data_IF_759561560499
#
_entry.id   IF_759561560499
#
_cell.length_a   1.000
_cell.length_b   1.000
_cell.length_c   1.000
_cell.angle_alpha   90.00
_cell.angle_beta   90.00
_cell.angle_gamma   90.00
#
_symmetry.space_group_name_H-M   'P 1'
#
loop_
_entity.id
_entity.type
_entity.pdbx_description
1 polymer ?
#
# COMPACT_ATOMS: atom_id res chain seq x y z
N UNK A 1 8.04 -13.40 -20.76
CA UNK A 1 7.41 -14.79 -19.96
C UNK A 1 6.46 -13.73 -19.09
N UNK A 2 4.96 -13.72 -19.73
CA UNK A 2 3.64 -12.84 -18.85
C UNK A 2 3.41 -13.22 -17.80
N UNK A 3 2.89 -12.45 -17.12
CA UNK A 3 2.10 -12.06 -15.44
C UNK A 3 0.97 -11.43 -15.21
N UNK A 4 -0.01 -12.10 -14.33
CA UNK A 4 -1.02 -11.46 -14.11
C UNK A 4 -0.67 -10.95 -12.65
N UNK A 5 -0.99 -9.20 -12.41
CA UNK A 5 -1.41 -8.47 -11.44
C UNK A 5 -2.65 -8.71 -10.95
N UNK A 6 -3.26 -9.71 -9.97
CA UNK A 6 -4.49 -9.39 -9.39
C UNK A 6 -5.06 -8.69 -8.27
N UNK A 7 -5.26 -7.60 -8.59
CA UNK A 7 -5.47 -6.42 -7.58
C UNK A 7 -6.53 -7.06 -6.47
N UNK A 8 -6.39 -6.88 -5.12
CA UNK A 8 -7.56 -6.89 -4.09
C UNK A 8 -9.13 -6.71 -4.16
N UNK A 9 -9.28 -5.64 -4.83
CA UNK A 9 -10.46 -5.10 -5.08
C UNK A 9 -11.46 -6.07 -6.20
N UNK A 10 -10.62 -6.32 -7.55
CA UNK A 10 -11.19 -7.69 -8.36
C UNK A 10 -11.44 -8.92 -7.37
N UNK A 11 -11.04 -9.07 -6.23
CA UNK A 11 -11.58 -10.37 -5.23
C UNK A 11 -12.96 -9.80 -4.83
N UNK A 12 -12.53 -8.70 -4.34
CA UNK A 12 -13.63 -8.19 -3.06
C UNK A 12 -14.71 -8.26 -4.13
N UNK A 13 -14.80 -8.10 -5.15
CA UNK A 13 -16.16 -7.31 -6.38
C UNK A 13 -16.91 -8.76 -6.66
N UNK A 14 -15.64 -9.88 -6.91
CA UNK A 14 -16.07 -11.40 -7.39
C UNK A 14 -16.98 -11.74 -5.85
N UNK A 15 -16.13 -11.90 -4.75
CA UNK A 15 -16.81 -12.08 -3.51
C UNK A 15 -18.00 -11.87 -3.39
N UNK A 16 -18.27 -10.47 -3.12
CA UNK A 16 -19.32 -9.66 -3.07
C UNK A 16 -20.53 -10.32 -3.97
N UNK A 17 -20.54 -9.92 -5.57
CA UNK A 17 -21.22 -10.80 -6.40
C UNK A 17 -21.53 -11.92 -6.31
N UNK A 18 -20.61 -12.71 -5.62
CA UNK A 18 -21.33 -14.37 -5.21
C UNK A 18 -21.91 -14.10 -3.92
N UNK A 19 -21.96 -13.26 -3.26
CA UNK A 19 -22.18 -13.31 -1.54
C UNK A 19 -24.03 -12.79 -2.34
N UNK A 20 -23.80 -11.70 -2.75
CA UNK A 20 -25.08 -11.01 -3.40
C UNK A 20 -26.12 -12.34 -4.19
N UNK A 21 -25.49 -12.74 -4.97
CA UNK A 21 -26.22 -14.12 -6.08
C UNK A 21 -26.94 -14.95 -5.17
N UNK A 22 -26.03 -15.69 -4.15
CA UNK A 22 -26.01 -16.76 -3.52
C UNK A 22 -25.77 -18.04 -4.49
N UNK A 23 -25.53 -17.84 -5.19
CA UNK A 23 -25.12 -19.05 -6.30
C UNK A 23 -23.42 -18.76 -6.92
N UNK A 24 -23.06 -19.62 -8.13
CA UNK A 24 -21.79 -19.56 -8.97
C UNK A 24 -22.43 -18.35 -9.74
N UNK A 25 -21.11 -17.59 -10.13
CA UNK A 25 -21.37 -16.35 -11.19
C UNK A 25 -20.45 -15.88 -11.73
N UNK A 26 -20.66 -15.01 -12.64
CA UNK A 26 -19.83 -14.49 -13.98
C UNK A 26 -19.56 -13.25 -14.27
N UNK A 27 -18.20 -12.88 -15.00
CA UNK A 27 -18.55 -11.40 -15.10
C UNK A 27 -17.55 -11.09 -16.06
N UNK A 28 -17.46 -9.42 -16.19
CA UNK A 28 -16.32 -8.93 -16.39
C UNK A 28 -14.86 -8.43 -15.78
N UNK A 29 -13.59 -8.43 -16.65
CA UNK A 29 -12.64 -7.95 -15.80
C UNK A 29 -12.24 -6.86 -16.86
N UNK A 30 -11.87 -5.76 -16.12
CA UNK A 30 -11.25 -4.39 -16.40
C UNK A 30 -9.96 -4.50 -15.88
N UNK A 31 -9.07 -4.18 -16.63
CA UNK A 31 -7.27 -4.03 -16.16
C UNK A 31 -6.88 -3.24 -17.61
N UNK A 32 -5.26 -3.32 -17.41
CA UNK A 32 -4.15 -2.65 -18.14
C UNK A 32 -3.71 -3.68 -18.71
N UNK A 33 -3.35 -3.84 -19.85
CA UNK A 33 -2.44 -5.18 -20.42
C UNK A 33 -0.87 -3.82 -20.83
N UNK A 34 0.15 -4.19 -20.27
CA UNK A 34 1.34 -3.67 -20.51
C UNK A 34 2.44 -4.74 -21.21
N UNK A 35 2.39 -4.15 -22.69
CA UNK A 35 2.89 -4.89 -23.78
C UNK A 35 4.29 -4.64 -23.66
N UNK A 36 4.77 -3.78 -23.26
CA UNK A 36 6.72 -4.14 -23.09
C UNK A 36 7.02 -4.83 -21.61
N UNK A 37 6.32 -4.82 -20.35
CA UNK A 37 6.26 -6.04 -19.51
C UNK A 37 5.75 -7.12 -19.55
N UNK A 38 4.97 -7.13 -20.56
CA UNK A 38 4.02 -7.93 -20.98
C UNK A 38 3.11 -8.48 -19.82
N UNK A 39 2.93 -7.94 -18.87
CA UNK A 39 1.84 -7.97 -18.00
C UNK A 39 0.58 -7.36 -17.91
N UNK A 40 -0.30 -8.39 -17.33
CA UNK A 40 -1.80 -8.09 -17.38
C UNK A 40 -2.09 -7.80 -15.69
N UNK A 41 -2.15 -6.40 -15.81
CA UNK A 41 -3.04 -5.86 -14.60
C UNK A 41 -4.56 -5.84 -14.22
N UNK A 42 -4.87 -6.28 -13.54
CA UNK A 42 -6.17 -6.81 -13.52
C UNK A 42 -7.26 -6.18 -12.03
N UNK A 43 -8.39 -5.05 -12.36
CA UNK A 43 -7.85 -3.94 -11.61
C UNK A 43 -9.66 -4.37 -10.73
N UNK A 44 -10.54 -4.28 -11.68
CA UNK A 44 -12.28 -4.22 -11.71
C UNK A 44 -12.72 -5.39 -12.05
N UNK A 45 -14.05 -5.89 -11.17
CA UNK A 45 -14.93 -6.83 -11.81
C UNK A 45 -16.23 -5.99 -11.80
N UNK A 46 -16.79 -6.59 -13.31
CA UNK A 46 -18.03 -6.07 -13.19
C UNK A 46 -19.18 -7.01 -13.64
N UNK A 47 -20.49 -7.07 -12.94
CA UNK A 47 -21.64 -8.40 -13.53
C UNK A 47 -21.87 -8.45 -14.57
N UNK A 48 -21.71 -9.16 -15.43
CA UNK A 48 -22.37 -9.92 -16.80
C UNK A 48 -23.05 -11.22 -16.95
N UNK A 49 -23.99 -11.39 -17.72
CA UNK A 49 -24.55 -12.71 -17.79
C UNK A 49 -24.54 -13.05 -19.37
N UNK A 50 -24.97 -11.93 -19.83
CA UNK A 50 -24.89 -11.66 -21.11
C UNK A 50 -24.22 -10.86 -22.28
N UNK A 51 -23.77 -11.00 -23.63
CA UNK A 51 -23.01 -9.89 -24.28
C UNK A 51 -24.32 -8.85 -24.82
N UNK A 52 -24.95 -8.62 -24.38
CA UNK A 52 -26.56 -7.98 -24.66
C UNK A 52 -25.97 -6.64 -23.40
N UNK A 53 -25.74 -5.41 -23.98
CA UNK A 53 -25.80 -4.10 -23.87
C UNK A 53 -24.50 -3.96 -23.25
N UNK A 54 -23.48 -5.16 -23.18
CA UNK A 54 -22.13 -4.61 -23.15
C UNK A 54 -21.30 -3.59 -23.68
N UNK A 55 -21.83 -3.07 -24.86
CA UNK A 55 -21.18 -2.11 -25.04
C UNK A 55 -21.49 -0.37 -24.41
N UNK A 56 -23.47 -0.60 -23.72
CA UNK A 56 -23.53 0.65 -23.12
C UNK A 56 -22.72 0.32 -22.19
N UNK A 57 -22.34 -0.64 -21.08
CA UNK A 57 -22.03 -0.74 -19.92
C UNK A 57 -20.20 -0.61 -19.91
N UNK A 58 -20.03 -0.85 -20.91
CA UNK A 58 -18.66 -0.41 -21.11
C UNK A 58 -18.18 1.21 -21.36
N UNK A 59 -19.61 1.89 -22.15
CA UNK A 59 -19.33 3.58 -22.68
C UNK A 59 -19.43 3.70 -20.97
N UNK A 60 -20.16 3.44 -20.20
CA UNK A 60 -20.53 3.98 -19.00
C UNK A 60 -19.16 4.00 -17.96
N UNK A 61 -18.53 2.65 -18.04
CA UNK A 61 -17.61 2.50 -17.01
C UNK A 61 -16.39 3.26 -17.73
N UNK A 62 -16.19 3.31 -19.23
CA UNK A 62 -15.38 4.68 -19.55
C UNK A 62 -15.29 5.54 -19.19
N UNK A 63 -16.51 6.34 -19.22
CA UNK A 63 -16.83 7.70 -18.33
C UNK A 63 -15.71 7.73 -17.57
N UNK A 64 -15.40 6.42 -16.34
CA UNK A 64 -15.54 6.58 -14.91
C UNK A 64 -13.60 6.40 -14.53
N UNK A 65 -13.23 5.04 -15.82
CA UNK A 65 -12.23 4.84 -15.59
C UNK A 65 -11.68 4.48 -17.24
N UNK A 66 -11.41 5.61 -18.09
CA UNK A 66 -10.84 5.63 -18.53
C UNK A 66 -9.47 4.99 -19.36
N UNK A 67 -8.64 4.81 -18.37
CA UNK A 67 -7.62 3.94 -18.22
C UNK A 67 -7.64 2.63 -18.72
N UNK A 68 -9.26 2.24 -18.16
CA UNK A 68 -9.14 0.47 -18.06
C UNK A 68 -10.34 -0.05 -19.22
N UNK A 69 -9.48 -1.23 -19.70
CA UNK A 69 -9.83 -1.67 -21.09
C UNK A 69 -10.76 -3.16 -20.62
N UNK A 70 -11.70 -3.81 -21.28
CA UNK A 70 -11.94 -5.12 -21.61
C UNK A 70 -10.53 -6.09 -21.48
N UNK A 71 -10.23 -6.48 -20.39
CA UNK A 71 -9.05 -7.72 -20.84
C UNK A 71 -9.68 -8.86 -21.08
N UNK A 72 -11.44 -9.33 -20.26
CA UNK A 72 -11.98 -10.66 -20.29
C UNK A 72 -12.62 -10.86 -19.10
N UNK A 73 -12.72 -11.83 -18.59
CA UNK A 73 -13.25 -12.61 -18.00
C UNK A 73 -13.38 -13.41 -16.60
N UNK A 74 -14.19 -13.03 -15.34
CA UNK A 74 -14.45 -14.00 -14.09
C UNK A 74 -15.49 -14.79 -14.32
N UNK A 75 -15.19 -16.06 -13.33
CA UNK A 75 -15.69 -16.48 -12.54
C UNK A 75 -15.29 -17.22 -11.60
N UNK A 76 -16.43 -17.54 -10.53
CA UNK A 76 -16.75 -17.68 -9.23
C UNK A 76 -17.82 -18.91 -9.06
N UNK A 77 -17.25 -20.63 -9.15
CA UNK A 77 -17.82 -21.58 -9.25
C UNK A 77 -17.57 -22.38 -10.67
N UNK A 78 -18.86 -23.06 -10.82
CA UNK A 78 -18.79 -23.89 -12.18
C UNK A 78 -19.52 -23.16 -13.26
N UNK A 79 -19.90 -22.12 -13.39
CA UNK A 79 -20.95 -21.25 -14.42
C UNK A 79 -19.91 -21.63 -15.64
N UNK A 80 -20.62 -21.96 -16.73
CA UNK A 80 -20.02 -21.83 -17.76
C UNK A 80 -19.54 -20.43 -18.54
N UNK A 81 -18.65 -20.77 -19.00
CA UNK A 81 -17.79 -19.98 -19.63
C UNK A 81 -18.61 -18.69 -20.57
N UNK A 82 -18.16 -16.94 -20.53
CA UNK A 82 -18.80 -16.36 -21.28
C UNK A 82 -17.73 -15.57 -21.59
N UNK A 83 -17.48 -15.99 -23.22
CA UNK A 83 -16.40 -15.33 -24.15
C UNK A 83 -17.01 -13.30 -24.85
N UNK A 84 -16.44 -13.02 -23.94
CA UNK A 84 -16.51 -11.83 -24.00
C UNK A 84 -15.20 -10.72 -25.32
N UNK A 85 -16.18 -9.99 -26.20
CA UNK A 85 -15.26 -9.66 -27.48
C UNK A 85 -14.38 -8.42 -26.91
N UNK A 86 -12.62 -9.01 -26.97
CA UNK A 86 -11.68 -8.31 -25.80
C UNK A 86 -10.54 -7.92 -27.19
N UNK A 87 -10.17 -6.89 -26.86
CA UNK A 87 -9.19 -6.39 -28.07
C UNK A 87 -7.76 -7.21 -28.19
N UNK A 88 -7.89 -7.83 -26.95
CA UNK A 88 -6.26 -8.96 -25.94
C UNK A 88 -6.58 -10.44 -26.59
N UNK A 89 -5.79 -11.00 -26.26
CA UNK A 89 -6.37 -12.32 -26.26
C UNK A 89 -7.05 -12.50 -24.54
N UNK A 90 -8.00 -13.11 -24.60
CA UNK A 90 -8.87 -13.23 -23.33
C UNK A 90 -7.97 -13.68 -21.88
N UNK A 91 -8.18 -12.59 -21.17
CA UNK A 91 -7.97 -12.86 -19.68
C UNK A 91 -9.30 -14.10 -18.77
N UNK A 92 -8.22 -15.02 -18.17
CA UNK A 92 -9.97 -15.80 -17.90
C UNK A 92 -9.48 -15.86 -16.12
N UNK A 93 -10.24 -15.11 -15.48
CA UNK A 93 -9.76 -15.19 -13.93
C UNK A 93 -10.70 -16.46 -13.08
N UNK A 94 -10.63 -17.34 -12.87
CA UNK A 94 -10.99 -18.75 -11.69
C UNK A 94 -10.97 -18.51 -10.55
N UNK A 95 -12.19 -18.11 -10.02
CA UNK A 95 -12.25 -18.34 -8.17
C UNK A 95 -12.85 -19.84 -7.95
N UNK A 96 -11.68 -20.23 -7.55
CA UNK A 96 -12.41 -22.44 -7.04
C UNK A 96 -13.41 -22.11 -5.68
N UNK A 97 -13.75 -22.88 -5.68
CA UNK A 97 -14.68 -23.50 -4.07
C UNK A 97 -13.56 -23.36 -2.99
N UNK A 98 -12.50 -23.54 -3.03
CA UNK A 98 -11.23 -23.32 -1.98
C UNK A 98 -10.63 -22.49 -2.32
N UNK A 99 -11.15 -21.10 -2.29
CA UNK A 99 -10.54 -19.72 -2.46
C UNK A 99 -8.92 -20.10 -3.35
N UNK A 100 -9.26 -21.41 -4.42
CA UNK A 100 -7.77 -21.10 -5.06
C UNK A 100 -8.32 -20.37 -6.04
N UNK A 101 -6.81 -19.59 -6.74
CA UNK A 101 -7.28 -18.51 -7.89
C UNK A 101 -6.65 -19.27 -8.88
N UNK A 102 -6.85 -19.41 -10.57
CA UNK A 102 -6.20 -19.52 -11.22
C UNK A 102 -6.80 -18.14 -13.06
N UNK A 103 -5.47 -17.96 -13.16
CA UNK A 103 -5.67 -16.89 -14.30
C UNK A 103 -4.91 -17.93 -15.32
N UNK A 104 -6.07 -17.67 -16.66
CA UNK A 104 -5.31 -17.99 -17.71
C UNK A 104 -5.65 -17.13 -18.89
N UNK A 105 -4.61 -17.36 -19.99
CA UNK A 105 -4.99 -16.70 -21.09
C UNK A 105 -5.26 -16.98 -22.35
N UNK A 106 -5.81 -17.76 -23.16
CA UNK A 106 -5.87 -18.14 -24.32
C UNK A 106 -5.52 -19.75 -23.86
N UNK A 107 -6.42 -19.56 -22.82
CA UNK A 107 -6.38 -21.66 -22.45
C UNK A 107 -5.12 -21.95 -21.79
N UNK A 108 -4.29 -21.26 -21.72
CA UNK A 108 -3.04 -21.70 -20.63
C UNK A 108 -3.00 -20.99 -19.43
N UNK A 109 -2.29 -21.16 -18.18
CA UNK A 109 -2.35 -20.86 -17.30
C UNK A 109 -0.79 -19.54 -17.26
N UNK A 110 -0.78 -18.91 -16.34
CA UNK A 110 -0.38 -17.72 -16.17
C UNK A 110 0.08 -17.46 -14.80
N UNK A 111 1.28 -17.27 -14.62
CA UNK A 111 1.82 -17.39 -12.82
C UNK A 111 1.03 -15.54 -12.86
N UNK A 112 0.75 -15.47 -11.46
CA UNK A 112 -0.38 -14.48 -11.16
C UNK A 112 0.46 -14.37 -9.60
N UNK A 113 0.41 -12.76 -9.23
CA UNK A 113 0.69 -12.57 -7.94
C UNK A 113 -0.55 -11.34 -7.59
N UNK A 114 -1.02 -11.17 -6.37
CA UNK A 114 -1.73 -10.51 -5.77
C UNK A 114 -0.85 -9.05 -5.20
N UNK A 115 -1.12 -7.87 -5.95
CA UNK A 115 -0.69 -6.49 -5.38
C UNK A 115 -1.35 -5.56 -5.29
N UNK A 116 -1.36 -5.00 -4.18
CA UNK A 116 -2.72 -3.61 -3.62
C UNK A 116 -1.40 -2.33 -4.67
N UNK A 117 -2.45 -1.49 -5.32
CA UNK A 117 -2.03 -0.15 -5.31
C UNK A 117 -1.73 0.40 -3.98
N UNK A 118 -0.72 1.34 -3.85
CA UNK A 118 -0.69 2.07 -2.27
C UNK A 118 -1.73 2.54 -1.69
N UNK A 119 -2.43 2.91 -1.99
CA UNK A 119 -3.72 3.08 -1.56
C UNK A 119 -4.85 2.24 -1.16
N UNK A 120 -5.04 1.25 -1.88
CA UNK A 120 -5.31 -0.09 -1.41
C UNK A 120 -4.67 -0.79 -0.55
N UNK A 121 -3.73 -1.06 -0.54
CA UNK A 121 -2.32 -1.41 0.76
C UNK A 121 -3.22 -0.75 1.90
N UNK A 122 -3.31 0.44 2.13
CA UNK A 122 -4.14 1.50 2.93
C UNK A 122 -5.10 0.87 3.69
N UNK A 123 -6.13 0.87 2.90
CA UNK A 123 -7.50 0.26 2.90
C UNK A 123 -7.24 -1.18 3.39
N UNK A 124 -6.81 -1.88 2.86
CA UNK A 124 -6.37 -3.19 3.54
C UNK A 124 -6.17 -3.63 5.04
N UNK A 125 -4.99 -2.71 5.41
CA UNK A 125 -4.27 -2.77 6.66
C UNK A 125 -4.81 -2.58 7.21
N UNK A 126 -6.27 -1.46 6.69
CA UNK A 126 -7.01 -0.26 8.02
C UNK A 126 -8.23 -1.76 8.43
N UNK A 127 -8.94 -2.31 7.17
CA UNK A 127 -9.81 -3.50 7.60
C UNK A 127 -9.57 -4.50 8.23
N UNK A 128 -8.08 -4.95 8.02
CA UNK A 128 -7.17 -6.18 8.26
C UNK A 128 -7.35 -5.89 10.24
N UNK A 129 -6.83 -4.19 10.24
CA UNK A 129 -6.94 -3.97 11.98
C UNK A 129 -8.24 -3.99 12.32
N UNK A 130 -9.02 -3.56 11.78
CA UNK A 130 -10.29 -3.57 12.29
C UNK A 130 -11.01 -5.14 12.34
N UNK A 131 -10.70 -6.02 11.19
CA UNK A 131 -11.34 -7.23 11.62
C UNK A 131 -10.50 -8.32 13.04
N UNK A 132 -9.07 -7.57 13.26
CA UNK A 132 -8.50 -7.84 14.41
C UNK A 132 -9.03 -7.67 15.79
N UNK A 133 -8.75 -6.43 15.66
CA UNK A 133 -9.78 -5.40 16.81
C UNK A 133 -11.26 -5.34 17.80
N UNK A 134 -12.16 -5.57 16.06
CA UNK A 134 -13.66 -5.42 16.42
C UNK A 134 -13.91 -4.03 16.58
N UNK A 135 -12.64 -2.64 16.62
CA UNK A 135 -13.07 -1.83 16.28
C UNK A 135 -13.66 -0.81 15.37
N UNK A 136 -14.27 -0.51 15.00
CA UNK A 136 -14.89 0.58 13.85
C UNK A 136 -13.47 1.19 13.28
N UNK A 137 -13.53 1.39 11.96
CA UNK A 137 -12.84 2.40 10.90
C UNK A 137 -12.47 3.90 11.83
N UNK A 138 -13.56 4.29 12.48
CA UNK A 138 -13.45 5.74 13.10
C UNK A 138 -12.45 5.52 14.32
N UNK A 139 -12.98 4.63 14.88
CA UNK A 139 -12.32 4.29 16.83
C UNK A 139 -10.81 4.00 16.27
N UNK A 140 -10.45 3.16 15.30
CA UNK A 140 -8.78 2.86 14.84
C UNK A 140 -8.69 4.65 14.33
N UNK A 141 -8.74 5.02 13.97
CA UNK A 141 -8.24 6.38 13.40
C UNK A 141 -8.38 7.46 14.54
N UNK A 142 -9.12 7.17 15.41
CA UNK A 142 -8.57 8.12 16.95
C UNK A 142 -7.92 7.34 17.91
N UNK A 143 -7.85 5.51 17.81
CA UNK A 143 -7.12 5.14 18.24
C UNK A 143 -5.39 5.23 17.62
N UNK A 144 -5.93 5.53 16.09
CA UNK A 144 -4.11 6.06 15.51
C UNK A 144 -4.34 7.50 16.06
N UNK A 145 -4.73 8.34 16.33
CA UNK A 145 -4.58 9.77 16.86
C UNK A 145 -3.84 9.96 18.36
N UNK A 146 -4.50 8.95 18.90
CA UNK A 146 -4.43 8.91 20.19
C UNK A 146 -2.56 7.98 20.53
N UNK A 147 -2.20 7.59 19.38
CA UNK A 147 -1.00 6.66 19.32
C UNK A 147 0.49 7.75 18.74
N UNK A 148 -0.70 8.55 17.82
CA UNK A 148 0.10 10.11 17.05
C UNK A 148 0.45 11.19 18.22
N UNK A 149 -0.60 11.01 18.93
CA UNK A 149 -0.06 12.35 19.95
C UNK A 149 0.94 11.51 21.20
N UNK A 150 0.71 10.40 21.50
CA UNK A 150 1.61 9.54 21.99
C UNK A 150 2.80 9.63 21.30
N UNK A 151 3.29 9.42 20.37
CA UNK A 151 4.14 9.56 19.43
C UNK A 151 4.97 10.91 19.72
N UNK A 152 3.73 11.96 19.43
CA UNK A 152 4.13 13.49 19.95
C UNK A 152 4.60 13.49 21.31
N UNK A 153 4.09 12.99 22.26
CA UNK A 153 4.64 13.41 22.96
C UNK A 153 6.08 12.44 23.79
N UNK A 154 6.30 11.19 23.52
CA UNK A 154 7.68 10.59 23.33
C UNK A 154 8.69 11.59 22.42
N UNK A 155 8.39 12.21 20.92
CA UNK A 155 9.02 13.33 20.54
C UNK A 155 9.72 14.35 21.69
N UNK A 156 8.41 14.91 22.53
CA UNK A 156 8.66 15.88 22.75
C UNK A 156 9.26 15.77 24.76
N UNK A 157 9.53 14.38 25.28
CA UNK A 157 10.42 14.10 25.92
C UNK A 157 11.21 13.51 25.28
N UNK A 158 12.07 13.29 24.45
CA UNK A 158 12.66 13.05 23.71
C UNK A 158 13.74 14.52 23.48
N UNK A 159 13.02 15.50 23.13
CA UNK A 159 13.67 17.04 23.06
C UNK A 159 13.86 17.82 24.03
N UNK A 160 13.21 17.28 25.07
CA UNK A 160 13.23 18.36 26.79
C UNK A 160 14.37 17.00 27.53
N UNK A 161 14.62 15.47 27.06
CA UNK A 161 15.74 15.61 27.46
C UNK A 161 16.98 15.54 26.77
N UNK A 162 17.02 15.86 25.66
CA UNK A 162 18.04 16.89 25.01
C UNK A 162 18.47 18.07 25.39
N UNK A 163 17.61 19.22 25.84
CA UNK A 163 17.52 20.29 26.62
C UNK A 163 18.04 19.60 27.32
N UNK A 164 18.14 19.25 28.56
CA UNK A 164 18.54 19.05 29.68
C UNK A 164 19.95 19.10 29.72
N UNK A 165 20.35 18.13 28.51
CA UNK A 165 21.92 17.42 28.36
C UNK A 165 22.58 18.59 27.68
N UNK A 166 22.01 19.57 27.19
CA UNK A 166 22.95 20.50 26.69
C UNK A 166 22.79 22.12 28.06
N UNK A 167 22.58 21.59 29.31
CA UNK A 167 23.03 22.27 30.60
C UNK A 167 24.11 21.39 31.32
N UNK A 168 24.43 20.09 30.90
CA UNK A 168 25.31 19.47 31.99
C UNK A 168 25.67 18.35 31.10
N UNK A 169 26.85 17.86 31.64
CA UNK A 169 27.44 16.50 31.02
C UNK A 169 26.02 15.44 31.17
N UNK A 170 26.38 14.01 30.09
CA UNK A 170 25.61 13.18 30.56
C UNK A 170 26.43 12.22 30.88
N UNK A 171 25.35 11.48 31.50
CA UNK A 171 26.07 10.03 32.26
C UNK A 171 26.45 9.08 31.56
N UNK A 172 27.56 7.91 31.51
CA UNK A 172 27.59 7.07 30.41
C UNK A 172 26.11 6.12 29.95
N UNK A 173 25.34 6.29 30.91
CA UNK A 173 23.79 5.48 30.34
C UNK A 173 23.38 6.54 29.25
N UNK A 174 23.07 8.14 29.84
CA UNK A 174 22.82 9.08 28.80
C UNK A 174 23.17 8.96 27.19
N UNK A 175 24.63 8.12 27.56
CA UNK A 175 25.35 8.05 26.17
C UNK A 175 25.01 7.32 25.62
N UNK A 176 24.40 6.32 25.87
CA UNK A 176 24.08 4.69 25.05
C UNK A 176 22.18 5.18 24.39
N UNK A 177 21.86 6.35 25.22
CA UNK A 177 20.24 7.14 25.13
C UNK A 177 20.74 8.07 23.72
N UNK A 178 21.62 8.61 23.82
CA UNK A 178 22.09 9.58 23.05
C UNK A 178 22.37 9.05 21.22
N UNK A 179 23.12 7.64 21.42
CA UNK A 179 23.45 7.29 20.53
C UNK A 179 22.10 6.42 19.76
N UNK A 180 21.26 5.90 20.65
CA UNK A 180 19.70 5.58 19.85
C UNK A 180 18.85 6.77 19.13
N UNK A 181 19.12 7.64 20.45
CA UNK A 181 18.26 9.00 19.56
C UNK A 181 19.17 9.31 18.10
N UNK A 182 20.19 9.26 18.09
CA UNK A 182 21.37 9.57 16.51
C UNK A 182 20.33 8.54 15.80
N UNK A 183 20.97 7.35 16.02
CA UNK A 183 19.94 6.31 14.98
C UNK A 183 18.73 6.51 14.50
N UNK A 184 17.99 6.60 15.69
CA UNK A 184 16.16 7.17 15.26
C UNK A 184 16.21 7.91 13.67
N UNK A 185 16.68 9.72 14.44
CA UNK A 185 16.75 10.95 13.52
C UNK A 185 17.58 10.41 11.99
N UNK A 186 18.61 10.00 11.83
CA UNK A 186 19.10 8.84 10.77
C UNK A 186 18.19 8.37 10.04
N UNK A 187 17.56 7.01 10.89
CA UNK A 187 16.79 6.32 9.68
C UNK A 187 15.25 7.48 9.33
N UNK A 188 14.90 8.32 10.44
CA UNK A 188 14.18 8.87 9.78
C UNK A 188 14.56 9.91 8.86
N UNK A 189 15.86 10.46 8.84
CA UNK A 189 15.80 11.24 7.69
C UNK A 189 15.78 10.27 6.45
N UNK A 190 16.03 9.77 6.15
CA UNK A 190 16.51 8.58 5.05
C UNK A 190 15.01 8.24 4.57
N UNK A 191 13.94 7.76 5.58
CA UNK A 191 12.14 7.76 4.88
C UNK A 191 12.14 9.27 4.08
N UNK A 192 12.84 10.41 4.73
CA UNK A 192 12.29 11.28 4.14
C UNK A 192 12.72 11.97 2.69
N UNK A 193 13.94 11.39 2.03
CA UNK A 193 14.70 11.11 0.70
C UNK A 193 13.97 10.39 -0.31
N UNK A 194 13.06 9.79 -0.28
CA UNK A 194 12.28 9.26 -1.47
C UNK A 194 12.16 10.29 -2.57
N UNK A 195 12.48 10.25 -3.33
CA UNK A 195 13.07 10.51 -4.70
C UNK A 195 12.07 11.48 -5.41
N UNK A 196 10.39 11.34 -5.04
CA UNK A 196 9.85 11.71 -6.10
C UNK A 196 8.69 12.79 -4.93
N UNK A 197 9.30 14.08 -4.93
CA UNK A 197 8.31 15.11 -4.75
C UNK A 197 8.36 16.62 -5.24
N UNK A 198 8.69 17.19 -5.80
CA UNK A 198 9.08 18.62 -5.81
C UNK A 198 8.01 19.54 -5.36
N UNK A 199 7.64 19.82 -4.38
CA UNK A 199 6.83 21.27 -3.96
C UNK A 199 6.18 20.86 -2.38
N UNK A 200 6.61 20.89 -1.37
CA UNK A 200 6.81 20.58 -0.10
C UNK A 200 7.43 21.53 0.59
N UNK A 201 7.72 22.45 0.57
CA UNK A 201 8.52 23.56 1.58
C UNK A 201 9.10 22.32 2.85
N UNK A 202 10.47 21.69 3.06
CA UNK A 202 10.75 20.92 4.16
C UNK A 202 10.18 21.86 5.52
N UNK A 203 9.71 21.43 6.19
CA UNK A 203 9.64 21.70 7.58
C UNK A 203 10.89 21.10 7.89
N UNK A 204 12.10 21.89 8.00
CA UNK A 204 13.42 21.35 7.79
C UNK A 204 13.79 20.79 9.42
N UNK A 205 13.46 20.15 10.16
CA UNK A 205 13.47 19.31 11.40
C UNK A 205 14.83 19.78 11.70
N UNK A 206 14.99 21.25 12.39
CA UNK A 206 15.87 21.90 12.77
C UNK A 206 17.14 21.61 13.29
N UNK A 207 17.82 20.57 12.81
CA UNK A 207 18.94 19.68 13.49
C UNK A 207 20.18 20.14 13.63
N UNK A 208 19.87 21.77 13.91
CA UNK A 208 21.42 22.52 14.59
C UNK A 208 21.51 22.54 16.08
N UNK A 209 20.52 21.70 16.50
CA UNK A 209 20.61 21.70 18.06
C UNK A 209 21.50 20.10 18.12
N UNK A 210 21.19 19.46 17.71
CA UNK A 210 21.67 17.94 17.54
C UNK A 210 23.64 18.55 17.03
N UNK A 211 23.67 19.09 15.94
CA UNK A 211 25.11 19.81 15.15
C UNK A 211 25.72 20.24 16.47
N UNK A 212 24.89 21.49 16.91
CA UNK A 212 26.19 22.20 18.07
C UNK A 212 26.10 20.98 19.10
N UNK A 213 25.26 20.33 19.65
CA UNK A 213 25.65 19.29 20.69
C UNK A 213 26.88 18.11 20.36
N UNK A 214 27.39 18.14 18.93
CA UNK A 214 27.88 17.17 18.55
C UNK A 214 29.28 17.76 17.98
N UNK A 215 28.89 19.27 17.69
CA UNK A 215 30.16 20.12 17.35
C UNK A 215 31.32 20.68 18.51
N UNK A 216 30.48 20.18 19.69
CA UNK A 216 30.94 20.73 20.95
C UNK A 216 31.56 19.46 21.44
N UNK A 217 31.38 17.96 21.36
CA UNK A 217 31.81 17.31 21.33
C UNK A 217 33.48 17.15 21.15
N UNK A 218 33.56 17.42 19.52
CA UNK A 218 34.93 17.43 18.58
C UNK A 218 35.43 18.60 18.93
N UNK A 219 35.25 19.55 20.03
CA UNK A 219 36.30 20.32 20.72
C UNK A 219 36.62 20.13 22.07
N UNK A 220 35.96 19.16 22.83
CA UNK A 220 36.19 18.44 24.23
C UNK A 220 37.57 17.48 23.62
N UNK A 221 37.61 16.69 23.05
CA UNK A 221 38.51 15.70 22.11
C UNK A 221 39.82 16.42 21.51
N UNK A 222 39.91 17.33 20.88
CA UNK A 222 40.95 18.53 20.65
C UNK A 222 41.67 19.00 22.02
N UNK A 223 41.19 19.55 23.22
CA UNK A 223 41.65 19.57 24.33
C UNK A 223 42.42 18.77 25.14
N UNK A 224 41.90 17.63 25.11
CA UNK A 224 42.63 16.22 26.25
C UNK A 224 43.42 15.18 25.20
N UNK A 225 43.28 15.96 24.12
CA UNK A 225 44.56 15.12 23.37
C UNK A 225 45.44 15.82 23.13
N UNK A 226 45.51 17.55 23.71
CA UNK A 226 46.43 18.50 23.14
C UNK A 226 46.92 19.27 24.54
N UNK A 227 46.76 18.19 25.71
CA UNK A 227 47.21 18.65 27.09
C UNK A 227 47.96 17.49 27.65
#
# INVERSE_FOLDING_TARGET
MSLAIVHPLLLLHVTDHQTRAGQDVRGGVLGVYDKETDTYSLFLGFEIDTIEGLQDRLQLLRQIYPHLSLLGTYRAGETPELDLPTVTSPVRLQLLRDSQLAVDVDGKSLPFEIKATSFEQTALDTVSAAQVSQHSAAEIAAETKTDIDAVHARIRSVLSFLRTLQSRAPSPEEYAKLRQVNQLCIQMALLQNTPDQPSLSPTVINLSLLFDAVRKLDKLDYVTQHI
#
